data_IF_396117522150
#
_entry.id   IF_396117522150
#
_cell.length_a   1.000
_cell.length_b   1.000
_cell.length_c   1.000
_cell.angle_alpha   90.00
_cell.angle_beta   90.00
_cell.angle_gamma   90.00
#
_symmetry.space_group_name_H-M   'P 1'
#
loop_
_entity.id
_entity.type
_entity.pdbx_description
1 polymer ?
#
# COMPACT_ATOMS: atom_id res chain seq x y z
N UNK A 1 -5.23 4.56 -22.11
CA UNK A 1 -5.56 4.33 -21.06
C UNK A 1 -6.47 4.95 -20.31
N UNK A 2 -7.63 5.36 -20.42
CA UNK A 2 -8.93 5.06 -20.08
C UNK A 2 -9.64 4.07 -19.68
N UNK A 3 -9.77 2.82 -20.22
CA UNK A 3 -10.52 1.55 -20.17
C UNK A 3 -9.46 0.77 -19.03
N UNK A 4 -8.69 1.02 -18.75
CA UNK A 4 -7.70 0.59 -17.37
C UNK A 4 -8.10 1.36 -15.82
N UNK A 5 -8.34 2.49 -16.30
CA UNK A 5 -8.88 3.30 -14.88
C UNK A 5 -10.31 3.09 -14.42
N UNK A 6 -10.14 2.00 -13.23
CA UNK A 6 -11.32 1.39 -12.18
C UNK A 6 -11.92 3.30 -12.06
N UNK A 7 -13.21 2.97 -11.58
CA UNK A 7 -14.21 4.15 -11.31
C UNK A 7 -13.62 4.68 -9.87
N UNK A 8 -12.79 3.86 -9.08
CA UNK A 8 -12.51 4.32 -7.99
C UNK A 8 -11.26 4.97 -8.32
N UNK A 9 -9.95 4.22 -8.61
CA UNK A 9 -8.54 4.95 -9.22
C UNK A 9 -8.77 6.67 -9.76
N UNK A 10 -10.29 6.59 -10.82
CA UNK A 10 -10.40 7.90 -11.65
C UNK A 10 -10.33 9.03 -10.31
N UNK A 11 -11.31 8.09 -9.40
CA UNK A 11 -12.02 9.42 -8.41
C UNK A 11 -10.40 9.90 -7.50
N UNK A 12 -9.31 9.14 -6.80
CA UNK A 12 -8.61 9.69 -6.67
C UNK A 12 -7.48 10.46 -7.31
N UNK A 13 -7.49 10.11 -8.46
CA UNK A 13 -7.20 11.37 -9.28
C UNK A 13 -7.74 12.79 -9.60
N UNK A 14 -8.55 12.64 -9.57
CA UNK A 14 -9.88 13.87 -9.45
C UNK A 14 -9.95 14.64 -7.93
N UNK A 15 -9.68 13.61 -7.09
CA UNK A 15 -10.21 14.10 -5.64
C UNK A 15 -9.29 14.04 -4.66
N UNK A 16 -8.00 13.63 -5.12
CA UNK A 16 -6.54 13.47 -4.49
C UNK A 16 -6.38 12.46 -3.35
N UNK A 17 -5.22 12.51 -2.55
CA UNK A 17 -4.93 11.28 -1.58
C UNK A 17 -6.66 11.25 -0.48
N UNK A 18 -7.70 12.04 -0.19
CA UNK A 18 -8.74 11.39 0.62
C UNK A 18 -9.49 10.26 0.35
N UNK A 19 -9.32 10.42 -0.97
CA UNK A 19 -10.11 9.61 -1.53
C UNK A 19 -9.51 8.48 -1.93
N UNK A 20 -8.49 7.90 -1.43
CA UNK A 20 -7.25 7.00 -1.41
C UNK A 20 -8.42 5.01 -0.63
N UNK A 21 -8.66 4.63 -0.84
CA UNK A 21 -9.67 3.15 0.01
C UNK A 21 -8.86 3.05 1.21
N UNK A 22 -9.53 2.43 2.15
CA UNK A 22 -9.18 2.53 3.48
C UNK A 22 -8.90 0.65 3.39
N UNK A 23 -8.68 -0.07 2.39
CA UNK A 23 -8.25 -1.11 1.99
C UNK A 23 -6.63 -1.52 1.67
N UNK A 24 -5.80 -2.12 2.30
CA UNK A 24 -4.87 -2.49 1.73
C UNK A 24 -4.52 -3.66 0.29
N UNK A 25 -5.45 -4.07 -0.12
CA UNK A 25 -5.51 -4.60 -1.69
C UNK A 25 -5.89 -4.06 -2.24
N UNK A 26 -6.82 -3.15 -2.13
CA UNK A 26 -6.98 -2.14 -3.21
C UNK A 26 -5.85 -1.07 -3.23
N UNK A 27 -5.50 -0.60 -2.36
CA UNK A 27 -4.25 0.06 -2.66
C UNK A 27 -3.06 -0.48 -2.97
N UNK A 28 -2.79 -1.73 -3.13
CA UNK A 28 -1.94 -2.77 -4.04
C UNK A 28 -2.07 -3.09 -5.38
N UNK A 29 -3.39 -2.37 -5.60
CA UNK A 29 -4.32 -2.57 -6.73
C UNK A 29 -3.52 -1.34 -7.50
N UNK A 30 -3.88 -0.49 -6.48
CA UNK A 30 -4.02 1.13 -7.25
C UNK A 30 -2.32 1.24 -7.92
N UNK A 31 -1.55 0.70 -6.69
CA UNK A 31 0.08 0.93 -7.08
C UNK A 31 0.46 0.33 -8.25
N UNK A 32 0.01 -1.12 -8.36
CA UNK A 32 -0.15 -1.75 -9.71
C UNK A 32 -0.41 -0.88 -10.84
N UNK A 33 -1.59 -0.28 -10.86
CA UNK A 33 -1.83 1.33 -12.10
C UNK A 33 -0.75 1.88 -12.17
N UNK A 34 -0.80 2.83 -10.55
CA UNK A 34 0.56 3.46 -11.25
C UNK A 34 1.96 3.13 -11.68
N UNK A 35 2.41 2.02 -11.42
CA UNK A 35 3.69 1.47 -11.89
C UNK A 35 3.53 1.03 -13.59
N UNK A 36 2.51 0.65 -13.64
CA UNK A 36 2.10 0.99 -15.11
C UNK A 36 1.83 1.77 -15.98
N UNK A 37 1.86 2.97 -15.60
CA UNK A 37 1.61 4.16 -16.44
C UNK A 37 2.67 4.69 -16.06
N UNK A 38 3.73 4.87 -15.17
CA UNK A 38 5.23 5.18 -14.66
C UNK A 38 6.17 4.74 -16.09
N UNK A 39 5.74 3.36 -16.07
CA UNK A 39 6.19 2.43 -17.20
C UNK A 39 6.18 2.98 -18.58
N UNK A 40 4.85 3.11 -18.54
CA UNK A 40 4.38 3.63 -20.04
C UNK A 40 4.49 5.10 -20.11
N UNK A 41 4.86 5.92 -19.49
CA UNK A 41 5.51 7.39 -19.41
C UNK A 41 7.46 7.59 -19.69
N UNK A 42 7.91 6.34 -19.03
CA UNK A 42 8.95 6.65 -19.33
C UNK A 42 9.47 5.82 -20.82
N UNK A 43 9.06 4.91 -21.39
CA UNK A 43 9.46 4.55 -22.62
C UNK A 43 9.32 5.37 -23.98
N UNK A 44 8.05 6.18 -23.75
CA UNK A 44 7.70 7.23 -24.73
C UNK A 44 8.68 8.23 -24.45
N UNK A 45 9.61 8.88 -25.88
CA UNK A 45 9.93 9.83 -26.23
C UNK A 45 9.54 10.86 -27.20
N UNK A 46 8.98 11.80 -26.61
CA UNK A 46 8.17 12.98 -27.35
C UNK A 46 9.10 13.77 -27.70
N UNK A 47 8.71 14.38 -29.06
CA UNK A 47 9.71 15.58 -29.75
C UNK A 47 9.22 16.77 -29.20
N UNK A 48 7.95 16.66 -28.35
CA UNK A 48 7.38 18.14 -28.53
C UNK A 48 7.50 18.58 -26.94
N UNK A 49 8.05 19.93 -26.63
CA UNK A 49 8.28 19.84 -25.22
C UNK A 49 6.84 20.70 -24.72
N UNK A 50 6.01 20.45 -25.25
CA UNK A 50 5.07 21.14 -24.33
C UNK A 50 4.24 19.38 -23.56
N UNK A 51 4.45 18.47 -24.90
CA UNK A 51 3.91 17.21 -24.39
C UNK A 51 5.31 16.95 -23.08
N UNK A 52 6.43 16.66 -23.21
CA UNK A 52 7.22 16.65 -22.28
C UNK A 52 6.94 17.23 -21.10
N UNK A 53 6.23 18.47 -20.74
CA UNK A 53 6.49 19.45 -19.77
C UNK A 53 4.88 18.98 -19.29
N UNK A 54 4.11 18.68 -19.77
CA UNK A 54 2.70 17.68 -19.48
C UNK A 54 2.45 16.68 -18.65
N UNK A 55 3.70 15.32 -19.31
CA UNK A 55 4.02 14.43 -18.78
C UNK A 55 4.83 14.43 -17.66
N UNK A 56 5.80 15.66 -17.49
CA UNK A 56 6.49 15.38 -16.13
C UNK A 56 5.88 15.77 -15.18
N UNK A 57 4.55 16.56 -15.64
CA UNK A 57 3.95 16.82 -14.21
C UNK A 57 2.82 15.88 -13.88
N UNK A 58 2.65 14.71 -15.29
CA UNK A 58 1.78 13.63 -14.82
C UNK A 58 2.47 12.44 -13.49
N UNK A 59 3.56 12.45 -14.19
CA UNK A 59 5.07 11.55 -13.18
C UNK A 59 5.19 11.99 -11.99
N UNK A 60 5.20 13.26 -11.84
CA UNK A 60 5.41 14.19 -10.67
C UNK A 60 4.17 13.59 -9.81
N UNK A 61 3.07 14.16 -10.14
CA UNK A 61 1.62 13.66 -9.53
C UNK A 61 1.06 11.92 -9.38
N UNK A 62 1.86 10.62 -10.09
CA UNK A 62 2.10 9.72 -10.00
C UNK A 62 2.93 9.10 -8.76
N UNK A 63 3.96 9.87 -8.58
CA UNK A 63 5.21 9.84 -7.28
C UNK A 63 4.26 10.00 -6.37
N UNK A 64 3.79 11.26 -6.52
CA UNK A 64 3.27 11.90 -5.10
C UNK A 64 1.83 10.95 -4.70
N UNK A 65 1.68 10.19 -5.65
CA UNK A 65 0.42 9.42 -5.13
C UNK A 65 1.15 8.24 -4.35
N UNK A 66 1.79 7.73 -5.38
CA UNK A 66 2.72 6.46 -4.89
C UNK A 66 2.87 6.41 -3.44
N UNK A 67 3.72 7.97 -2.54
CA UNK A 67 3.94 8.24 -1.37
C UNK A 67 2.80 8.43 -0.32
N UNK A 68 1.54 8.86 -0.88
CA UNK A 68 0.25 8.70 0.16
C UNK A 68 -0.21 7.90 0.10
N UNK A 69 -0.28 6.81 -0.89
CA UNK A 69 -0.72 5.51 -0.66
C UNK A 69 0.69 4.41 0.46
N UNK A 70 1.56 4.74 0.21
CA UNK A 70 2.62 3.73 1.51
C UNK A 70 2.76 4.73 3.04
N UNK A 71 1.94 6.29 2.92
CA UNK A 71 1.45 6.12 4.31
C UNK A 71 0.72 5.71 4.62
N UNK A 72 -0.52 5.92 3.75
CA UNK A 72 -1.95 5.16 4.41
C UNK A 72 -2.19 4.44 4.51
N UNK A 73 -1.15 2.85 3.79
CA UNK A 73 -0.82 1.51 3.74
C UNK A 73 0.00 1.40 5.23
N UNK A 74 0.84 2.12 5.99
CA UNK A 74 1.00 2.45 7.13
C UNK A 74 0.19 2.70 8.44
N UNK A 75 -0.73 3.06 8.13
CA UNK A 75 -1.59 4.02 8.72
C UNK A 75 -2.48 2.79 8.99
N UNK A 76 -3.37 1.79 7.86
CA UNK A 76 -4.61 0.69 8.47
C UNK A 76 -4.26 -0.32 9.17
N UNK A 77 -4.88 -0.54 10.19
CA UNK A 77 -4.31 -1.84 11.51
C UNK A 77 -4.77 -2.75 10.56
N UNK A 78 -4.14 -4.18 10.27
CA UNK A 78 -4.70 -5.12 9.80
C UNK A 78 -4.58 -6.14 10.95
N UNK A 79 -5.75 -7.07 11.06
CA UNK A 79 -5.98 -8.31 12.25
C UNK A 79 -5.66 -9.50 11.49
N UNK A 80 -5.17 -9.88 10.58
CA UNK A 80 -4.52 -10.90 10.00
C UNK A 80 -3.15 -11.01 9.83
N UNK A 81 -2.17 -12.27 9.52
CA UNK A 81 -0.91 -12.56 9.01
C UNK A 81 -1.36 -12.18 7.94
N UNK A 82 -2.20 -12.86 7.13
CA UNK A 82 -2.57 -12.38 5.71
C UNK A 82 -2.72 -10.65 4.99
N UNK A 83 -3.29 -9.77 5.56
CA UNK A 83 -3.16 -8.53 5.88
C UNK A 83 -1.56 -7.76 6.27
N UNK A 84 -0.58 -8.45 6.81
CA UNK A 84 0.61 -7.86 7.31
C UNK A 84 1.38 -8.26 6.10
N UNK A 85 1.18 -9.31 5.28
CA UNK A 85 2.05 -9.87 4.32
C UNK A 85 1.83 -9.15 3.06
N UNK A 86 -0.02 -8.28 3.00
CA UNK A 86 -0.33 -7.19 2.10
C UNK A 86 0.58 -6.37 1.75
N UNK A 87 0.88 -5.71 3.03
CA UNK A 87 2.03 -4.74 3.95
C UNK A 87 3.04 -5.02 3.28
N UNK A 88 4.31 -6.07 3.38
CA UNK A 88 5.22 -6.34 3.19
C UNK A 88 5.60 -6.28 1.58
N UNK A 89 4.23 -7.18 1.02
CA UNK A 89 4.59 -6.99 -0.57
C UNK A 89 4.16 -5.45 -1.18
N UNK A 90 3.48 -4.51 -0.63
CA UNK A 90 3.54 -3.17 -1.03
C UNK A 90 5.55 -2.96 -0.56
N UNK A 91 5.64 -2.81 0.61
CA UNK A 91 6.44 -2.52 0.56
C UNK A 91 8.15 -3.18 -0.04
N UNK A 92 8.08 -4.12 -0.04
CA UNK A 92 9.10 -5.18 -1.38
C UNK A 92 9.14 -4.31 -2.42
N UNK A 93 8.06 -4.42 -2.98
CA UNK A 93 8.13 -3.14 -4.54
C UNK A 93 8.35 -1.52 -4.34
N UNK A 94 8.03 -0.72 -3.40
CA UNK A 94 8.09 0.35 -2.85
C UNK A 94 9.71 0.53 -3.23
N UNK A 95 10.37 -0.71 -2.08
CA UNK A 95 11.87 -0.53 -2.29
C UNK A 95 12.50 -1.37 -3.21
N UNK A 96 11.99 -1.99 -4.42
CA UNK A 96 12.74 -2.40 -5.10
C UNK A 96 13.92 -0.88 -6.19
N UNK A 97 12.90 -0.30 -6.20
CA UNK A 97 13.49 1.23 -7.43
C UNK A 97 14.21 2.22 -6.41
N UNK A 98 14.78 1.97 -5.21
CA UNK A 98 15.64 2.98 -4.62
C UNK A 98 17.27 2.94 -4.53
N UNK A 99 17.69 3.47 -4.98
CA UNK A 99 18.80 3.21 -5.09
C UNK A 99 20.13 4.31 -4.01
N UNK A 100 19.11 5.09 -3.34
CA UNK A 100 19.95 5.63 -1.92
C UNK A 100 18.79 6.19 -1.52
N UNK A 101 19.03 6.08 -0.28
CA UNK A 101 18.86 7.29 0.89
C UNK A 101 17.34 7.34 1.19
N UNK A 102 16.16 7.16 1.00
CA UNK A 102 15.27 7.67 1.56
C UNK A 102 14.37 6.52 2.03
N UNK A 103 15.12 5.86 3.44
CA UNK A 103 14.98 5.25 4.41
C UNK A 103 13.97 5.42 5.14
N UNK A 104 12.97 6.53 4.73
CA UNK A 104 11.94 6.89 5.78
C UNK A 104 10.41 6.10 5.58
N UNK A 105 9.94 6.09 4.17
CA UNK A 105 8.53 5.63 3.83
C UNK A 105 8.64 3.81 4.62
N UNK A 106 9.90 3.59 3.62
CA UNK A 106 9.67 1.85 3.80
C UNK A 106 10.01 1.52 5.60
N UNK A 107 10.40 2.10 6.05
CA UNK A 107 10.42 1.84 7.83
C UNK A 107 9.20 2.44 8.34
N UNK A 108 8.01 3.19 7.88
CA UNK A 108 6.76 2.94 8.30
C UNK A 108 5.87 1.62 7.95
N UNK A 109 5.64 1.46 7.45
CA UNK A 109 5.75 0.17 6.84
C UNK A 109 5.88 -1.16 7.90
N UNK A 110 6.87 -1.06 7.69
CA UNK A 110 7.71 -2.32 8.11
C UNK A 110 7.31 -2.27 10.12
N UNK A 111 7.40 -0.56 10.58
CA UNK A 111 7.23 -0.52 11.55
C UNK A 111 5.32 -1.12 11.94
N UNK A 112 4.67 -0.49 11.12
CA UNK A 112 3.22 -0.75 11.46
C UNK A 112 2.96 -1.86 11.34
N UNK A 113 3.82 -2.93 10.24
CA UNK A 113 4.09 -4.77 10.58
C UNK A 113 4.38 -5.21 11.88
N UNK A 114 5.25 -4.80 12.07
CA UNK A 114 6.10 -5.27 13.31
C UNK A 114 4.38 -4.86 14.39
N UNK A 115 3.85 -4.15 14.76
CA UNK A 115 2.79 -3.44 15.60
C UNK A 115 1.46 -4.66 15.46
N UNK A 116 1.23 -4.93 14.02
CA UNK A 116 0.15 -5.38 14.07
C UNK A 116 0.65 -6.89 14.45
N UNK A 117 1.08 -7.57 13.74
CA UNK A 117 1.96 -8.77 14.09
C UNK A 117 2.03 -9.08 15.78
N UNK A 118 2.36 -8.19 16.65
CA UNK A 118 2.51 -8.14 17.77
C UNK A 118 0.92 -8.54 18.13
N UNK A 119 0.45 -7.63 18.12
CA UNK A 119 -1.23 -7.59 18.41
C UNK A 119 -2.10 -8.80 17.73
N UNK A 120 -1.51 -9.54 17.06
CA UNK A 120 -2.07 -10.52 16.19
C UNK A 120 -1.83 -12.03 17.41
N UNK A 121 -0.30 -11.90 17.69
CA UNK A 121 -0.10 -12.50 18.35
C UNK A 121 -0.46 -12.95 19.98
N UNK A 122 -0.58 -11.69 19.99
CA UNK A 122 -1.26 -11.93 21.77
C UNK A 122 -2.71 -12.25 21.89
N UNK A 123 -3.76 -11.35 20.46
CA UNK A 123 -4.80 -12.16 20.50
C UNK A 123 -4.75 -13.80 20.21
N UNK A 124 -4.22 -13.62 19.14
CA UNK A 124 -3.83 -15.78 19.56
C UNK A 124 -3.77 -16.11 20.97
N UNK A 125 -2.91 -15.94 21.48
CA UNK A 125 -1.89 -16.59 22.72
C UNK A 125 -4.12 -16.49 23.51
N UNK A 126 -4.22 -15.37 23.79
CA UNK A 126 -5.56 -15.11 24.80
C UNK A 126 -6.36 -16.37 24.12
N UNK A 127 -6.77 -16.08 22.68
CA UNK A 127 -7.46 -17.51 22.22
C UNK A 127 -7.38 -18.66 22.78
N UNK A 128 -6.08 -18.61 22.81
CA UNK A 128 -5.43 -20.54 23.03
C UNK A 128 -6.05 -20.82 24.72
N UNK A 129 -5.43 -19.48 25.27
CA UNK A 129 -5.94 -19.69 27.01
C UNK A 129 -7.30 -19.75 27.39
N UNK A 130 -8.15 -19.19 26.83
CA UNK A 130 -9.30 -18.89 26.73
C UNK A 130 -10.37 -20.39 26.73
N UNK A 131 -9.57 -20.70 25.45
CA UNK A 131 -10.07 -22.15 25.21
C UNK A 131 -9.89 -23.55 26.04
N UNK A 132 -8.35 -23.51 26.52
CA UNK A 132 -7.82 -24.11 27.23
C UNK A 132 -8.46 -24.12 28.41
N UNK A 133 -9.10 -22.81 29.21
CA UNK A 133 -9.90 -22.41 30.30
C UNK A 133 -11.20 -23.50 30.33
N UNK A 134 -12.23 -23.12 29.04
CA UNK A 134 -13.33 -23.64 28.86
C UNK A 134 -13.29 -25.17 28.76
N UNK A 135 -12.38 -25.83 27.92
CA UNK A 135 -12.60 -26.86 28.10
C UNK A 135 -11.91 -27.54 29.52
N UNK A 136 -11.03 -27.33 30.41
CA UNK A 136 -11.17 -27.53 31.69
C UNK A 136 -12.54 -27.08 32.53
N UNK A 137 -13.12 -26.36 32.15
CA UNK A 137 -14.08 -26.28 33.28
C UNK A 137 -15.27 -26.83 32.60
N UNK A 138 -15.47 -27.70 31.54
CA UNK A 138 -16.25 -28.50 30.94
C UNK A 138 -16.44 -30.13 31.57
N UNK A 139 -14.92 -30.54 31.92
CA UNK A 139 -14.66 -32.01 32.58
C UNK A 139 -14.87 -32.12 33.95
N UNK A 140 -15.79 -31.04 34.84
CA UNK A 140 -16.10 -31.51 36.26
C UNK A 140 -17.84 -31.20 36.12
#
# INVERSE_FOLDING_TARGET
MVDRLDGGFLRVLLQGPRALPEDVEKLAAFLGVIWSLLEEAAGDCETDRDAEEQRGREMEMLFDLEDRIAEKVAEIPVKTVCGALHKLEIWSRLNADVDTYEVSRCDLIVRSVQRDLERISVSQRNAARNACVACASQGL
#
